data_IF_335861654336
#
_entry.id   IF_335861654336
#
_cell.length_a   1.000
_cell.length_b   1.000
_cell.length_c   1.000
_cell.angle_alpha   90.00
_cell.angle_beta   90.00
_cell.angle_gamma   90.00
#
_symmetry.space_group_name_H-M   'P 1'
#
loop_
_entity.id
_entity.type
_entity.pdbx_description
1 polymer ?
#
# COMPACT_ATOMS: atom_id res chain seq x y z
N UNK A 1 33.75 6.01 -5.50
CA UNK A 1 32.16 5.72 -5.80
C UNK A 1 31.17 4.35 -6.47
N UNK A 2 32.25 3.42 -6.83
CA UNK A 2 31.98 2.12 -6.80
C UNK A 2 31.58 0.90 -5.99
N UNK A 3 31.98 0.93 -4.89
CA UNK A 3 31.78 0.81 -3.34
C UNK A 3 30.94 0.79 -2.86
N UNK A 4 30.01 2.30 -2.96
CA UNK A 4 28.94 2.77 -2.39
C UNK A 4 27.60 2.21 -2.96
N UNK A 5 27.65 2.00 -4.48
CA UNK A 5 26.93 1.32 -5.34
C UNK A 5 26.69 0.29 -5.26
N UNK A 6 27.53 -0.54 -5.05
CA UNK A 6 27.75 -2.05 -5.31
C UNK A 6 27.20 -2.64 -3.43
N UNK A 7 27.20 -1.88 -2.68
CA UNK A 7 26.31 -1.91 -1.31
C UNK A 7 25.11 -1.81 -1.09
N UNK A 8 24.63 -0.51 -1.76
CA UNK A 8 23.42 -0.47 -2.13
C UNK A 8 22.27 -1.23 -2.86
N UNK A 9 23.29 -2.20 -4.02
CA UNK A 9 22.61 -2.77 -4.81
C UNK A 9 22.91 -4.23 -4.20
N UNK A 10 23.88 -4.66 -3.23
CA UNK A 10 23.88 -5.82 -2.17
C UNK A 10 22.24 -5.66 -0.92
N UNK A 11 22.42 -4.68 -0.82
CA UNK A 11 21.54 -4.15 0.34
C UNK A 11 20.26 -4.68 -0.29
N UNK A 12 19.48 -3.60 -1.64
CA UNK A 12 18.27 -3.74 -2.14
C UNK A 12 18.30 -5.75 -2.73
N UNK A 13 19.43 -6.41 -2.79
CA UNK A 13 19.36 -8.09 -3.12
C UNK A 13 19.04 -8.86 -2.10
N UNK A 14 19.09 -8.16 -0.73
CA UNK A 14 18.86 -9.12 0.57
C UNK A 14 17.15 -8.74 0.92
N UNK A 15 16.82 -7.90 0.09
CA UNK A 15 15.32 -7.30 0.68
C UNK A 15 14.19 -8.10 -0.45
N UNK A 16 14.70 -8.71 -1.60
CA UNK A 16 14.13 -9.44 -2.33
C UNK A 16 13.98 -11.11 -2.63
N UNK A 17 12.71 -11.25 -2.25
CA UNK A 17 12.75 -12.76 -2.38
C UNK A 17 11.64 -13.30 -3.06
N UNK A 18 11.78 -14.56 -3.98
CA UNK A 18 11.23 -15.70 -4.95
C UNK A 18 10.25 -16.47 -4.22
N UNK A 19 9.22 -16.37 -4.74
CA UNK A 19 8.09 -17.38 -3.86
C UNK A 19 7.31 -17.79 -4.66
N UNK A 20 7.76 -18.90 -5.76
CA UNK A 20 6.91 -19.95 -7.36
C UNK A 20 7.04 -18.49 -8.21
N UNK A 21 5.78 -17.74 -8.77
CA UNK A 21 5.41 -16.87 -9.70
C UNK A 21 5.90 -15.35 -9.20
N UNK A 22 5.57 -15.31 -7.71
CA UNK A 22 5.80 -13.95 -7.37
C UNK A 22 7.49 -13.17 -6.45
N UNK A 23 7.75 -12.31 -6.74
CA UNK A 23 8.66 -11.47 -5.69
C UNK A 23 8.63 -10.76 -5.02
N UNK A 24 9.14 -10.59 -3.83
CA UNK A 24 8.36 -10.18 -2.51
C UNK A 24 9.58 -9.33 -2.20
N UNK A 25 9.36 -8.47 -1.54
CA UNK A 25 10.13 -7.56 -1.21
C UNK A 25 9.67 -6.68 0.13
N UNK A 26 10.45 -6.88 1.32
CA UNK A 26 10.30 -6.42 2.75
C UNK A 26 10.04 -4.71 2.72
N UNK A 27 9.49 -4.44 3.48
CA UNK A 27 9.36 -2.45 3.66
C UNK A 27 10.00 -2.31 5.11
N UNK A 28 11.00 -1.04 5.01
CA UNK A 28 11.56 -0.30 5.70
C UNK A 28 11.04 0.99 6.38
N UNK A 29 11.28 1.79 7.63
CA UNK A 29 11.01 2.76 7.80
C UNK A 29 12.27 2.98 8.80
N UNK A 30 13.53 4.47 8.53
CA UNK A 30 14.49 4.41 9.31
C UNK A 30 15.16 3.31 9.90
N UNK A 31 14.93 2.17 8.66
CA UNK A 31 16.30 1.01 8.66
C UNK A 31 15.70 0.15 9.98
N UNK A 32 14.29 0.04 9.96
CA UNK A 32 13.85 -0.71 10.39
C UNK A 32 12.58 -2.12 10.09
N UNK A 33 12.54 -3.05 9.69
CA UNK A 33 11.62 -3.32 9.00
C UNK A 33 10.32 -3.79 9.64
N UNK A 34 9.53 -2.74 8.70
CA UNK A 34 7.96 -2.90 9.29
C UNK A 34 7.60 -4.29 8.80
N UNK A 35 7.22 -5.44 9.50
CA UNK A 35 6.78 -6.67 9.78
C UNK A 35 5.74 -6.72 9.27
N UNK A 36 6.05 -7.35 8.25
CA UNK A 36 4.34 -8.34 7.50
C UNK A 36 3.94 -7.39 6.33
N UNK A 37 4.55 -6.32 6.40
CA UNK A 37 4.20 -4.96 5.16
C UNK A 37 4.86 -5.66 3.83
N UNK A 38 4.26 -5.49 2.66
CA UNK A 38 5.43 -6.72 1.89
C UNK A 38 4.93 -5.67 0.35
N UNK A 39 5.79 -5.27 -0.61
CA UNK A 39 5.53 -5.16 -2.18
C UNK A 39 5.81 -6.30 -2.87
N UNK A 40 4.95 -6.51 -4.04
CA UNK A 40 5.11 -8.13 -4.33
C UNK A 40 4.84 -7.37 -5.73
N UNK A 41 5.68 -7.90 -6.53
CA UNK A 41 5.81 -8.16 -7.79
C UNK A 41 5.67 -9.47 -8.71
N UNK A 42 4.82 -9.56 -9.68
CA UNK A 42 4.23 -11.09 -10.13
C UNK A 42 4.99 -11.21 -11.63
N UNK A 43 5.42 -12.32 -11.78
CA UNK A 43 5.97 -12.54 -12.97
C UNK A 43 5.51 -12.43 -14.42
N UNK A 44 5.43 -11.31 -15.05
CA UNK A 44 4.44 -11.46 -16.18
C UNK A 44 5.66 -11.79 -17.52
N UNK A 45 4.72 -12.88 -17.90
CA UNK A 45 4.77 -13.36 -19.65
C UNK A 45 4.36 -12.92 -20.64
N UNK A 46 4.83 -12.29 -21.56
CA UNK A 46 4.97 -11.64 -22.90
C UNK A 46 4.82 -12.28 -24.07
N UNK A 47 4.43 -12.33 -25.04
CA UNK A 47 4.91 -12.61 -25.96
C UNK A 47 3.63 -11.67 -27.22
N UNK A 48 3.99 -11.44 -28.61
CA UNK A 48 3.20 -10.66 -29.65
C UNK A 48 1.92 -10.38 -29.23
N UNK A 49 0.85 -11.58 -28.55
CA UNK A 49 -0.31 -10.57 -28.14
C UNK A 49 -0.73 -9.96 -26.64
N UNK A 50 0.15 -9.52 -26.25
CA UNK A 50 0.46 -9.11 -24.98
C UNK A 50 0.83 -9.59 -23.98
N UNK A 51 0.54 -9.66 -22.80
CA UNK A 51 0.99 -10.66 -21.80
C UNK A 51 0.05 -11.33 -20.77
N UNK A 52 0.33 -12.49 -20.08
CA UNK A 52 -0.06 -13.13 -19.24
C UNK A 52 0.28 -13.02 -17.50
N UNK A 53 -0.13 -12.41 -16.28
CA UNK A 53 0.14 -12.80 -14.83
C UNK A 53 -0.74 -13.81 -14.13
N UNK A 54 -0.33 -14.18 -13.25
CA UNK A 54 -0.94 -14.91 -11.95
C UNK A 54 -0.80 -13.45 -11.38
N UNK A 55 -2.19 -12.78 -11.04
CA UNK A 55 -2.50 -11.30 -9.64
C UNK A 55 -2.52 -12.02 -8.39
N UNK A 56 -2.56 -12.74 -8.15
CA UNK A 56 -2.86 -13.92 -7.38
C UNK A 56 -2.95 -15.50 -6.98
N UNK A 57 -2.27 -15.97 -6.39
CA UNK A 57 -2.18 -17.71 -6.25
C UNK A 57 -1.99 -17.82 -5.02
N UNK A 58 -2.71 -18.29 -3.96
CA UNK A 58 -2.61 -18.97 -2.51
C UNK A 58 -1.19 -19.76 -2.42
N UNK A 59 -0.78 -20.61 -3.18
CA UNK A 59 0.31 -21.28 -2.37
C UNK A 59 1.64 -20.55 -2.51
N UNK A 60 2.01 -19.68 -3.48
CA UNK A 60 3.04 -18.88 -3.63
C UNK A 60 2.69 -17.49 -2.44
N UNK A 61 1.56 -17.03 -2.32
CA UNK A 61 0.99 -16.40 -1.38
C UNK A 61 1.92 -16.80 0.01
N UNK A 62 0.92 -17.87 0.42
CA UNK A 62 1.24 -18.59 1.58
C UNK A 62 2.86 -18.91 1.95
N UNK A 63 3.44 -18.95 1.18
CA UNK A 63 4.71 -19.79 1.09
C UNK A 63 6.19 -18.33 1.57
N UNK A 64 5.08 -17.18 0.66
CA UNK A 64 5.51 -15.74 0.86
C UNK A 64 5.14 -15.02 2.62
N UNK A 65 4.25 -15.78 3.64
CA UNK A 65 3.96 -15.57 5.02
C UNK A 65 2.74 -14.89 4.70
N UNK A 66 1.86 -15.15 3.35
CA UNK A 66 0.83 -14.38 3.20
C UNK A 66 -0.57 -15.77 3.19
N UNK A 67 -0.25 -15.91 4.57
CA UNK A 67 -1.38 -16.94 4.19
C UNK A 67 -2.50 -16.93 4.82
N UNK A 68 -3.42 -16.04 4.03
CA UNK A 68 -4.70 -15.55 4.82
C UNK A 68 -5.61 -15.76 3.47
N UNK A 69 -7.10 -15.76 3.90
CA UNK A 69 -8.63 -16.10 2.81
C UNK A 69 -9.21 -14.74 2.57
N UNK A 70 -9.21 -14.11 1.39
CA UNK A 70 -9.49 -12.98 1.22
C UNK A 70 -10.95 -13.22 0.72
N UNK A 71 -12.03 -12.53 1.40
CA UNK A 71 -13.80 -12.93 1.06
C UNK A 71 -14.05 -11.49 0.56
N UNK A 72 -13.44 -10.20 0.13
CA UNK A 72 -14.55 -9.59 -0.67
C UNK A 72 -13.05 -8.96 -1.36
N UNK A 73 -13.67 -8.82 -2.90
CA UNK A 73 -12.56 -7.97 -3.73
C UNK A 73 -13.42 -6.30 -4.41
N UNK A 74 -12.56 -5.61 -3.99
CA UNK A 74 -13.36 -4.02 -4.62
C UNK A 74 -12.73 -3.59 -5.84
N UNK A 75 -13.15 -2.62 -6.46
CA UNK A 75 -12.50 -1.69 -7.36
C UNK A 75 -12.52 -0.14 -7.42
N UNK A 76 -12.03 0.51 -7.08
CA UNK A 76 -12.60 2.39 -7.40
C UNK A 76 -11.72 2.56 -8.52
N UNK A 77 -12.27 3.60 -9.06
CA UNK A 77 -11.88 4.55 -10.12
C UNK A 77 -11.51 6.28 -9.98
N UNK A 78 -10.84 6.93 -9.95
CA UNK A 78 -10.12 7.97 -8.99
C UNK A 78 -9.45 9.14 -10.38
N UNK A 79 -9.95 10.21 -10.13
CA UNK A 79 -9.30 11.38 -11.06
C UNK A 79 -7.96 12.10 -10.40
N UNK A 80 -7.12 12.17 -11.34
CA UNK A 80 -5.68 13.06 -10.65
C UNK A 80 -5.84 13.53 -9.51
N UNK A 81 -5.10 13.55 -8.47
CA UNK A 81 -5.23 14.40 -6.96
C UNK A 81 -6.43 13.87 -6.79
N UNK A 82 -6.94 12.88 -6.27
CA UNK A 82 -8.06 12.30 -5.37
C UNK A 82 -6.73 11.95 -4.50
N UNK A 83 -7.19 11.78 -3.59
CA UNK A 83 -6.69 11.45 -2.11
C UNK A 83 -7.66 10.60 -1.41
N UNK A 84 -7.53 9.40 -1.06
CA UNK A 84 -8.52 8.66 -0.27
C UNK A 84 -7.66 7.91 0.97
N UNK A 85 -8.34 8.22 2.34
CA UNK A 85 -7.44 7.82 3.50
C UNK A 85 -7.09 8.58 4.62
N UNK A 86 -6.18 8.23 6.01
CA UNK A 86 -6.19 6.93 5.76
C UNK A 86 -6.62 6.45 6.81
N UNK A 87 -7.30 4.64 6.09
CA UNK A 87 -8.48 4.49 6.54
C UNK A 87 -8.30 2.86 7.56
N UNK A 88 -9.15 2.98 8.39
CA UNK A 88 -8.73 1.15 8.41
C UNK A 88 -10.44 0.88 9.20
N UNK A 89 -10.56 -0.37 9.69
CA UNK A 89 -11.39 -0.71 10.25
C UNK A 89 -11.05 -1.25 11.87
N UNK A 90 -11.63 -1.15 12.99
CA UNK A 90 -11.63 -0.76 14.67
C UNK A 90 -11.64 -2.10 15.09
N UNK A 91 -12.80 -3.04 14.71
CA UNK A 91 -13.36 -4.29 15.58
C UNK A 91 -12.91 -5.22 14.58
N UNK A 92 -13.08 -4.91 13.24
CA UNK A 92 -12.96 -6.08 12.11
C UNK A 92 -12.03 -5.58 11.31
N UNK A 93 -10.90 -5.34 11.73
CA UNK A 93 -9.80 -4.97 11.14
C UNK A 93 -9.18 -6.08 9.61
N UNK A 94 -9.15 -5.52 8.48
CA UNK A 94 -8.58 -6.45 7.05
C UNK A 94 -7.38 -6.05 6.92
N UNK A 95 -6.71 -7.50 6.36
CA UNK A 95 -5.84 -7.78 5.97
C UNK A 95 -5.65 -6.88 4.49
N UNK A 96 -5.22 -6.04 3.53
CA UNK A 96 -5.23 -5.96 2.06
C UNK A 96 -4.13 -6.24 1.04
N UNK A 97 -4.81 -6.72 -0.22
CA UNK A 97 -3.70 -6.90 -1.05
C UNK A 97 -4.50 -5.75 -2.19
N UNK A 98 -3.89 -5.19 -2.65
CA UNK A 98 -3.83 -3.81 -3.58
C UNK A 98 -3.16 -4.04 -4.44
N UNK A 99 -3.55 -3.38 -5.86
CA UNK A 99 -3.08 -3.47 -6.95
C UNK A 99 -4.04 -2.02 -7.58
N UNK A 100 -3.23 -1.22 -8.63
CA UNK A 100 -3.45 -0.85 -10.11
C UNK A 100 -3.31 -1.09 -11.35
N UNK A 101 -5.09 -1.30 -12.11
CA UNK A 101 -4.87 -1.87 -13.06
C UNK A 101 -5.13 -0.55 -14.20
N UNK A 102 -5.35 0.48 -14.17
CA UNK A 102 -5.24 1.44 -14.91
C UNK A 102 -4.18 2.79 -14.21
N UNK A 103 -3.45 3.25 -14.94
CA UNK A 103 -2.87 5.04 -14.47
C UNK A 103 -1.58 4.24 -12.90
N UNK A 104 -1.53 5.47 -12.03
CA UNK A 104 -0.54 5.14 -11.52
C UNK A 104 -0.83 5.93 -10.04
N UNK A 105 -0.98 5.60 -8.52
CA UNK A 105 -0.78 6.40 -7.20
C UNK A 105 -0.16 5.96 -6.49
N UNK A 106 0.36 6.44 -5.28
CA UNK A 106 1.42 6.43 -4.38
C UNK A 106 0.22 6.12 -3.70
N UNK A 107 0.56 4.71 -2.70
CA UNK A 107 0.02 4.15 -2.14
C UNK A 107 0.77 3.86 -0.63
N UNK A 108 -0.15 4.23 0.93
CA UNK A 108 0.35 4.18 2.23
C UNK A 108 0.34 3.73 2.56
N UNK A 109 1.24 3.00 3.65
CA UNK A 109 0.26 2.04 4.91
C UNK A 109 1.05 2.64 6.21
N UNK A 110 0.36 2.93 7.41
CA UNK A 110 0.86 3.19 8.55
C UNK A 110 0.81 2.03 9.60
N UNK A 111 1.65 1.85 10.43
CA UNK A 111 1.45 1.34 11.07
C UNK A 111 0.51 1.72 12.80
N UNK A 112 -0.05 0.47 12.80
CA UNK A 112 -1.10 1.34 14.26
C UNK A 112 -1.12 -0.56 14.99
N UNK A 113 0.04 -0.83 14.81
CA UNK A 113 -0.23 -2.00 16.08
C UNK A 113 0.07 -2.12 16.97
N UNK A 114 -0.53 -1.94 18.09
CA UNK A 114 -0.11 -1.72 19.63
C UNK A 114 1.11 -2.67 19.78
N UNK A 115 2.47 -1.84 20.58
CA UNK A 115 3.46 -2.58 20.60
C UNK A 115 4.44 -2.74 19.53
N UNK A 116 3.92 -2.42 18.53
CA UNK A 116 5.06 -2.17 17.31
C UNK A 116 6.20 -1.48 17.20
N UNK A 117 7.49 -2.17 17.50
CA UNK A 117 8.40 -1.29 16.98
C UNK A 117 8.58 0.22 15.94
N UNK A 118 7.60 -0.33 14.86
CA UNK A 118 7.30 0.87 13.67
C UNK A 118 6.23 0.96 14.03
N UNK A 119 5.17 1.69 15.41
CA UNK A 119 4.07 2.14 15.23
C UNK A 119 4.02 3.91 15.21
N UNK A 120 3.37 4.34 14.41
CA UNK A 120 3.23 4.98 13.65
C UNK A 120 4.33 5.43 12.66
N UNK A 121 5.02 5.18 11.77
CA UNK A 121 5.79 5.00 11.23
C UNK A 121 5.06 4.60 9.66
N UNK A 122 5.43 5.16 9.00
CA UNK A 122 4.60 4.60 7.33
C UNK A 122 5.89 4.10 6.14
N UNK A 123 5.24 3.13 5.44
CA UNK A 123 5.86 3.19 3.96
C UNK A 123 5.03 3.53 2.93
N UNK A 124 5.63 4.15 1.73
CA UNK A 124 4.76 4.41 0.87
C UNK A 124 5.30 3.65 -0.46
N UNK A 125 4.70 3.40 -1.66
CA UNK A 125 4.90 2.55 -3.13
C UNK A 125 4.11 3.14 -3.82
N UNK A 126 4.97 3.22 -5.35
CA UNK A 126 4.05 3.71 -6.54
C UNK A 126 3.52 2.22 -7.20
N UNK A 127 2.27 1.99 -7.60
CA UNK A 127 1.59 1.32 -7.77
C UNK A 127 0.88 1.72 -9.10
N UNK A 128 1.30 0.69 -10.56
CA UNK A 128 0.92 1.20 -11.61
C UNK A 128 0.55 0.27 -11.99
N UNK A 129 -0.37 0.23 -13.39
CA UNK A 129 -0.84 -0.32 -13.96
C UNK A 129 0.37 -1.22 -15.66
N UNK A 130 1.49 -0.30 -15.10
CA UNK A 130 2.95 -0.08 -16.19
C UNK A 130 3.80 -1.29 -15.27
N UNK A 131 4.08 -1.26 -13.51
CA UNK A 131 5.27 -1.25 -12.82
C UNK A 131 4.46 -3.26 -12.33
N UNK A 132 3.23 -3.26 -12.50
CA UNK A 132 2.49 -4.43 -12.01
C UNK A 132 2.54 -4.47 -10.41
N UNK A 133 3.17 -3.63 -9.51
CA UNK A 133 3.72 -4.21 -8.40
C UNK A 133 2.20 -3.98 -7.82
N UNK A 134 2.13 -4.83 -6.64
CA UNK A 134 1.22 -5.12 -5.74
C UNK A 134 1.56 -4.66 -4.17
N UNK A 135 0.65 -4.46 -3.02
CA UNK A 135 0.99 -4.18 -1.88
C UNK A 135 0.27 -4.84 -0.66
N UNK A 136 0.84 -5.70 -0.16
CA UNK A 136 0.19 -6.57 0.89
C UNK A 136 0.26 -5.42 2.07
N UNK A 137 -1.15 -5.26 2.65
CA UNK A 137 -1.29 -4.39 4.16
C UNK A 137 -1.91 -5.37 5.42
N UNK A 138 -0.75 -5.51 6.22
CA UNK A 138 -1.86 -6.76 7.51
C UNK A 138 -2.54 -5.64 7.87
N UNK A 139 -3.67 -6.22 8.59
CA UNK A 139 -4.29 -6.03 9.90
C UNK A 139 -3.69 -4.56 10.49
N UNK A 140 -4.71 -3.85 11.42
CA UNK A 140 -3.98 -2.72 12.11
C UNK A 140 -3.28 -1.66 11.37
N UNK A 141 -3.27 -1.40 10.37
CA UNK A 141 -2.25 -0.30 9.66
C UNK A 141 -3.42 0.83 8.82
N UNK A 142 -3.23 1.88 9.31
CA UNK A 142 -3.59 2.91 8.29
C UNK A 142 -3.38 3.08 7.13
N UNK A 143 -4.44 3.06 5.86
CA UNK A 143 -3.86 2.73 4.53
C UNK A 143 -4.86 3.93 3.75
N UNK A 144 -4.05 4.36 2.68
CA UNK A 144 -4.59 5.48 2.02
C UNK A 144 -3.73 5.90 0.77
N UNK A 145 -4.31 6.19 -0.64
CA UNK A 145 -3.51 6.55 -1.76
C UNK A 145 -3.92 7.89 -2.25
N UNK A 146 -2.38 8.46 -3.52
CA UNK A 146 -2.89 9.55 -4.36
C UNK A 146 -2.45 9.21 -5.28
N UNK A 147 -3.84 9.77 -6.05
CA UNK A 147 -3.60 9.34 -7.51
C UNK A 147 -2.85 10.51 -8.10
N UNK A 148 -1.68 9.67 -9.14
CA UNK A 148 -0.80 10.37 -9.98
C UNK A 148 -0.79 10.73 -10.99
N UNK A 149 -1.74 9.77 -11.89
CA UNK A 149 -1.77 9.83 -13.58
C UNK A 149 -2.97 10.22 -13.49
N UNK A 150 -3.64 10.90 -14.69
CA UNK A 150 -5.15 11.75 -15.28
C UNK A 150 -6.32 10.51 -14.55
N UNK A 151 -5.71 9.11 -14.44
CA UNK A 151 -7.12 8.34 -13.90
C UNK A 151 -6.22 7.37 -13.61
N UNK A 152 -6.48 6.37 -12.60
CA UNK A 152 -6.50 5.11 -11.86
C UNK A 152 -7.84 4.49 -11.74
N UNK A 153 -7.28 3.14 -11.84
CA UNK A 153 -8.15 2.18 -11.24
C UNK A 153 -7.53 1.41 -10.16
N UNK A 154 -8.17 1.07 -9.32
CA UNK A 154 -7.74 0.65 -7.64
C UNK A 154 -8.48 -0.71 -7.27
N UNK A 155 -7.85 -1.55 -7.16
CA UNK A 155 -8.22 -2.87 -7.43
C UNK A 155 -7.78 -3.33 -5.36
N UNK A 156 -8.82 -4.17 -4.57
CA UNK A 156 -7.82 -4.60 -3.53
C UNK A 156 -9.02 -5.82 -3.10
N UNK A 157 -7.98 -6.87 -2.51
CA UNK A 157 -8.85 -7.54 -1.85
C UNK A 157 -8.59 -7.88 -0.48
N UNK A 158 -9.93 -7.99 0.38
CA UNK A 158 -10.05 -7.94 1.73
C UNK A 158 -10.29 -9.15 2.43
N UNK A 159 -9.41 -9.94 3.80
CA UNK A 159 -9.70 -10.55 4.57
C UNK A 159 -10.90 -10.45 5.49
N UNK A 160 -11.72 -9.22 5.67
CA UNK A 160 -13.20 -9.45 6.43
C UNK A 160 -13.86 -8.35 5.06
N UNK A 161 -14.96 -8.29 6.00
CA UNK A 161 -16.22 -7.42 5.09
C UNK A 161 -16.03 -5.83 5.60
N UNK A 162 -16.59 -5.24 4.85
CA UNK A 162 -16.57 -4.02 5.25
C UNK A 162 -18.21 -3.72 6.23
N UNK A 163 -17.34 -3.04 6.85
CA UNK A 163 -18.26 -2.67 8.27
C UNK A 163 -18.07 -1.15 8.00
N UNK A 164 -19.66 -0.39 7.94
CA UNK A 164 -19.33 0.86 7.18
C UNK A 164 -19.32 1.48 9.03
N UNK A 165 -20.14 1.08 10.00
CA UNK A 165 -19.99 2.01 11.14
C UNK A 165 -18.85 1.16 11.68
N UNK A 166 -17.91 0.90 11.46
CA UNK A 166 -16.46 0.49 12.05
C UNK A 166 -15.58 1.34 11.63
N UNK A 167 -15.58 2.01 10.59
CA UNK A 167 -13.95 3.07 9.83
C UNK A 167 -14.05 3.88 11.05
N UNK A 168 -12.23 3.52 10.89
CA UNK A 168 -11.51 4.45 11.88
C UNK A 168 -10.56 4.97 10.38
N UNK A 169 -10.46 6.39 10.88
CA UNK A 169 -8.97 6.97 10.15
C UNK A 169 -8.24 7.86 10.95
N UNK A 170 -7.35 8.49 9.54
CA UNK A 170 -6.03 9.17 10.67
C UNK A 170 -6.21 10.49 9.77
N UNK A 171 -6.11 11.92 9.89
CA UNK A 171 -5.37 12.19 9.31
C UNK A 171 -4.33 12.31 8.34
N UNK A 172 -4.75 12.68 6.93
CA UNK A 172 -4.08 12.56 5.74
C UNK A 172 -2.42 13.36 5.34
N UNK A 173 -2.51 14.62 6.56
CA UNK A 173 -1.33 15.59 6.91
C UNK A 173 -1.07 15.70 7.86
N UNK A 174 -1.09 14.46 8.92
CA UNK A 174 -0.39 14.45 10.56
C UNK A 174 1.10 14.94 10.51
N UNK A 175 1.30 15.69 11.07
CA UNK A 175 2.39 16.22 10.89
C UNK A 175 3.23 14.96 11.40
N UNK A 176 2.83 14.33 12.51
CA UNK A 176 3.57 13.12 13.85
C UNK A 176 3.69 12.33 12.75
N UNK A 177 3.15 12.15 11.88
CA UNK A 177 2.82 10.54 11.15
C UNK A 177 4.09 11.06 9.72
N UNK A 178 3.81 12.28 9.76
CA UNK A 178 4.60 12.95 8.46
C UNK A 178 4.95 12.39 7.18
N UNK A 179 3.92 11.40 6.42
CA UNK A 179 4.03 11.37 5.39
C UNK A 179 4.47 12.48 3.90
N UNK A 180 5.15 12.11 3.43
CA UNK A 180 5.65 12.71 2.31
C UNK A 180 4.99 12.52 0.98
N UNK A 181 3.64 12.38 0.76
CA UNK A 181 2.92 12.61 -0.56
C UNK A 181 3.65 13.47 -1.81
N UNK A 182 3.91 12.63 -3.04
CA UNK A 182 4.71 13.20 -3.65
C UNK A 182 3.10 13.55 -4.48
N UNK A 183 3.25 15.16 -4.93
CA UNK A 183 2.33 15.72 -5.37
C UNK A 183 2.10 15.35 -7.16
N UNK A 184 0.87 15.50 -7.67
CA UNK A 184 0.92 15.09 -9.09
C UNK A 184 1.48 15.97 -9.84
N UNK A 185 1.85 16.26 -11.24
CA UNK A 185 2.39 16.95 -12.06
C UNK A 185 1.24 18.22 -12.34
N UNK A 186 2.04 18.82 -11.98
CA UNK A 186 1.24 20.46 -12.32
C UNK A 186 0.20 21.12 -11.16
N UNK A 187 -0.10 20.05 -9.84
CA UNK A 187 -0.70 20.70 -8.93
C UNK A 187 -0.01 20.65 -7.22
N UNK A 188 -0.98 21.09 -6.56
CA UNK A 188 -0.49 21.41 -5.22
C UNK A 188 -1.43 21.18 -4.09
N UNK A 189 -1.50 21.46 -2.96
CA UNK A 189 -2.36 21.03 -1.72
C UNK A 189 -3.14 21.14 -2.31
N UNK A 190 -3.37 22.50 -2.48
CA UNK A 190 -4.98 22.80 -2.94
C UNK A 190 -5.73 22.45 -3.73
N UNK A 191 -5.26 21.71 -4.66
CA UNK A 191 -5.90 21.27 -6.17
C UNK A 191 -6.47 20.35 -5.58
N UNK A 192 -5.83 19.61 -4.25
CA UNK A 192 -6.19 17.77 -3.84
C UNK A 192 -7.78 17.58 -3.57
N UNK A 193 -7.97 16.38 -3.93
CA UNK A 193 -9.95 16.24 -3.96
C UNK A 193 -9.87 15.41 -2.73
N UNK A 194 -10.51 15.69 -1.77
CA UNK A 194 -11.18 14.88 -0.48
C UNK A 194 -12.39 13.93 -0.38
N UNK A 195 -13.06 13.24 0.18
CA UNK A 195 -13.87 12.60 0.87
C UNK A 195 -14.08 13.79 2.00
N UNK A 196 -15.73 14.30 2.49
CA UNK A 196 -15.93 14.98 3.65
C UNK A 196 -15.49 14.58 4.69
N UNK A 197 -15.11 12.96 5.26
CA UNK A 197 -15.19 12.26 6.06
C UNK A 197 -13.10 12.14 6.03
N UNK A 198 -12.43 12.52 5.20
CA UNK A 198 -11.32 12.34 4.91
C UNK A 198 -10.72 13.70 5.37
N UNK A 199 -11.11 14.79 5.68
CA UNK A 199 -10.86 15.80 6.06
C UNK A 199 -10.70 16.18 7.31
N UNK A 200 -11.85 15.23 8.18
CA UNK A 200 -12.60 15.73 9.54
C UNK A 200 -11.68 14.30 10.81
N UNK A 201 -10.41 13.25 10.28
CA UNK A 201 -10.09 12.56 10.74
C UNK A 201 -9.21 13.36 12.18
N UNK A 202 -8.36 12.67 13.16
CA UNK A 202 -7.86 13.27 13.88
C UNK A 202 -6.63 12.49 13.58
N UNK A 203 -5.02 13.14 14.47
CA UNK A 203 -4.08 12.64 14.27
C UNK A 203 -3.54 11.64 15.10
N UNK A 204 -2.51 11.02 14.95
CA UNK A 204 -2.25 9.88 15.36
C UNK A 204 -2.07 9.95 17.18
N UNK A 205 -2.20 11.16 17.32
CA UNK A 205 -1.95 11.09 19.39
C UNK A 205 -2.88 10.76 19.51
N UNK A 206 -4.25 11.26 18.80
CA UNK A 206 -5.87 10.96 19.86
C UNK A 206 -6.19 9.66 19.23
N UNK A 207 -5.10 9.04 18.69
CA UNK A 207 -5.36 7.43 18.75
C UNK A 207 -5.60 6.83 19.42
N UNK A 208 -6.69 6.01 20.04
CA UNK A 208 -6.95 5.09 20.83
C UNK A 208 -7.46 4.00 20.41
N UNK A 209 -6.80 2.88 20.79
CA UNK A 209 -7.38 1.55 20.54
C UNK A 209 -8.57 1.07 21.97
#
# INVERSE_FOLDING_TARGET
>A
SSAASDVYKRQEKDMEQKFGKITVETCEADGVEIEGLKVITPSVFGDDRGYFMETYNYNDFAAAGIDCTFVQDNQSSSKKGVLRGLHFQINYPQDKLVRVVSGEVFDVAVDLREGSKTFGKWFGVRLSAENKKQFFIPKNFAHGFIVLSDHAEFCYKCTDFYHPNDEGGLLWSDPEIGVEWPMPEGMTVEDLTFSEKDTKWSGIKEYKK
#
